data_IF_535125523788
#
_entry.id   IF_535125523788
#
_cell.length_a   1.000
_cell.length_b   1.000
_cell.length_c   1.000
_cell.angle_alpha   90.00
_cell.angle_beta   90.00
_cell.angle_gamma   90.00
#
_symmetry.space_group_name_H-M   'P 1'
#
loop_
_entity.id
_entity.type
_entity.pdbx_description
1 polymer ?
#
# COMPACT_ATOMS: atom_id res chain seq x y z
N UNK A 1 27.96 6.47 13.71
CA UNK A 1 27.07 5.88 13.02
C UNK A 1 25.82 5.29 12.67
N UNK A 2 24.89 5.86 13.52
CA UNK A 2 23.10 6.79 12.91
C UNK A 2 23.49 7.20 11.84
N UNK A 3 24.29 8.48 11.53
CA UNK A 3 24.41 9.16 10.43
C UNK A 3 24.56 8.45 9.20
N UNK A 4 25.30 7.63 9.12
CA UNK A 4 25.97 6.53 7.69
C UNK A 4 25.04 6.20 7.57
N UNK A 5 23.63 5.68 8.18
CA UNK A 5 22.60 4.67 8.09
C UNK A 5 21.86 5.39 7.35
N UNK A 6 21.26 6.91 7.84
CA UNK A 6 20.41 7.28 7.51
C UNK A 6 20.42 7.90 6.30
N UNK A 7 21.90 8.04 6.08
CA UNK A 7 22.68 8.45 4.64
C UNK A 7 21.87 7.62 3.32
N UNK A 8 21.93 6.19 3.70
CA UNK A 8 21.58 5.06 2.71
C UNK A 8 20.02 5.32 2.09
N UNK A 9 19.34 5.74 3.19
CA UNK A 9 17.90 5.39 2.79
C UNK A 9 17.09 7.01 2.13
N UNK A 10 18.18 7.93 2.48
CA UNK A 10 17.61 8.94 1.68
C UNK A 10 18.69 9.17 0.17
N UNK A 11 19.89 8.77 0.46
CA UNK A 11 19.98 8.25 -1.32
C UNK A 11 19.26 7.30 -1.96
N UNK A 12 18.55 6.49 -1.18
CA UNK A 12 17.18 5.64 -1.94
C UNK A 12 16.20 5.85 -2.40
N UNK A 13 15.69 7.12 -1.38
CA UNK A 13 14.60 8.06 -1.93
C UNK A 13 15.65 8.99 -3.04
N UNK A 14 16.26 9.77 -3.31
CA UNK A 14 17.21 10.22 -4.18
C UNK A 14 16.98 9.76 -5.29
N UNK A 15 17.56 8.69 -5.00
CA UNK A 15 17.75 7.13 -6.76
C UNK A 15 16.63 6.91 -7.37
N UNK A 16 15.42 7.16 -6.25
CA UNK A 16 13.99 6.64 -6.96
C UNK A 16 13.60 8.14 -7.57
N UNK A 17 13.88 9.08 -7.20
CA UNK A 17 13.39 10.08 -7.57
C UNK A 17 14.01 11.02 -9.04
N UNK A 18 15.20 10.28 -9.17
CA UNK A 18 15.98 10.52 -9.73
C UNK A 18 16.09 9.62 -11.38
N UNK A 19 15.48 8.63 -11.02
CA UNK A 19 14.97 7.76 -12.22
C UNK A 19 13.67 7.95 -12.85
N UNK A 20 12.78 8.33 -11.91
CA UNK A 20 11.66 8.64 -12.50
C UNK A 20 12.12 10.18 -13.30
N UNK A 21 12.26 11.11 -12.78
CA UNK A 21 12.85 12.07 -13.72
C UNK A 21 13.80 12.14 -14.64
N UNK A 22 14.19 11.43 -14.61
CA UNK A 22 15.13 10.88 -16.09
C UNK A 22 14.68 10.12 -16.89
N UNK A 23 13.51 9.44 -16.79
CA UNK A 23 12.65 8.46 -17.82
C UNK A 23 11.66 9.58 -17.82
N UNK A 24 11.28 10.09 -17.64
CA UNK A 24 10.23 11.35 -17.78
C UNK A 24 10.87 12.34 -19.04
N UNK A 25 12.28 12.90 -18.96
CA UNK A 25 13.08 13.57 -19.51
C UNK A 25 13.15 13.08 -20.84
N UNK A 26 13.77 11.60 -21.37
CA UNK A 26 14.55 11.40 -21.99
C UNK A 26 13.19 10.08 -22.80
N UNK A 27 12.18 10.28 -22.45
CA UNK A 27 11.05 9.31 -23.04
C UNK A 27 10.77 9.90 -23.97
N UNK A 28 11.25 10.87 -24.86
CA UNK A 28 10.82 11.29 -26.75
C UNK A 28 12.51 10.74 -27.03
N UNK A 29 13.16 10.35 -26.64
CA UNK A 29 14.71 10.39 -27.07
C UNK A 29 14.35 9.21 -27.22
N UNK A 30 14.35 8.14 -26.05
CA UNK A 30 14.37 6.80 -26.43
C UNK A 30 12.80 6.03 -26.60
N UNK A 31 12.04 6.99 -27.16
CA UNK A 31 10.91 6.48 -27.80
C UNK A 31 10.38 4.82 -28.19
N UNK A 32 11.71 4.23 -28.53
CA UNK A 32 11.66 3.00 -28.99
C UNK A 32 12.07 1.92 -27.91
N UNK A 33 12.50 2.49 -27.09
CA UNK A 33 12.26 1.67 -25.56
C UNK A 33 11.38 2.18 -24.41
N UNK A 34 11.03 3.51 -24.38
CA UNK A 34 9.74 3.88 -23.18
C UNK A 34 8.57 4.35 -24.06
N UNK A 35 8.16 3.70 -24.96
CA UNK A 35 6.81 3.90 -25.38
C UNK A 35 5.63 3.54 -24.51
N UNK A 36 4.50 4.08 -24.54
CA UNK A 36 3.31 4.28 -23.76
C UNK A 36 2.65 2.56 -23.98
N UNK A 37 2.87 2.18 -24.64
CA UNK A 37 2.53 0.75 -25.47
C UNK A 37 3.35 -0.37 -24.34
N UNK A 38 4.47 -0.23 -24.20
CA UNK A 38 5.60 -0.86 -23.43
C UNK A 38 5.01 -1.14 -21.72
N UNK A 39 3.92 0.18 -21.64
CA UNK A 39 3.70 -0.25 -20.07
C UNK A 39 2.23 -0.88 -19.93
N UNK A 40 1.90 -1.29 -18.78
CA UNK A 40 1.43 -2.32 -18.25
C UNK A 40 0.00 -2.31 -18.56
N UNK A 41 -0.89 -3.07 -18.83
CA UNK A 41 -2.19 -3.20 -19.16
C UNK A 41 -2.51 -4.41 -18.34
N UNK A 42 -3.91 -4.38 -18.02
CA UNK A 42 -4.00 -6.23 -17.67
C UNK A 42 -4.55 -7.01 -18.63
N UNK A 43 -4.37 -7.79 -18.37
CA UNK A 43 -4.05 -9.19 -19.46
C UNK A 43 -2.71 -9.67 -20.07
N UNK A 44 -2.24 -8.33 -19.74
CA UNK A 44 -1.35 -7.94 -21.43
C UNK A 44 0.13 -7.89 -20.79
N UNK A 45 0.02 -7.35 -19.45
CA UNK A 45 1.51 -6.80 -19.12
C UNK A 45 2.30 -8.03 -18.12
N UNK A 46 3.28 -7.92 -18.72
CA UNK A 46 4.80 -8.50 -17.54
C UNK A 46 5.16 -8.38 -17.04
N UNK A 47 6.45 -8.27 -16.07
CA UNK A 47 7.11 -7.55 -15.25
C UNK A 47 7.59 -6.23 -15.83
N UNK A 48 8.18 -6.38 -16.55
CA UNK A 48 9.16 -5.53 -17.21
C UNK A 48 8.17 -4.55 -17.77
N UNK A 49 7.19 -4.53 -18.33
CA UNK A 49 5.75 -3.61 -18.47
C UNK A 49 5.11 -2.64 -17.18
N UNK A 50 5.69 -3.57 -16.20
CA UNK A 50 4.69 -3.11 -14.75
C UNK A 50 5.97 -2.32 -14.30
N UNK A 51 7.02 -2.70 -14.17
CA UNK A 51 8.41 -1.80 -13.31
C UNK A 51 8.25 -0.69 -14.40
N UNK A 52 8.70 -0.75 -15.91
CA UNK A 52 8.19 0.47 -16.21
C UNK A 52 7.06 1.24 -16.11
N UNK A 53 6.17 0.97 -15.86
CA UNK A 53 4.63 1.86 -15.41
C UNK A 53 4.97 2.68 -14.39
N UNK A 54 5.29 1.79 -13.12
CA UNK A 54 5.97 2.35 -11.68
C UNK A 54 6.97 3.89 -12.28
N UNK A 55 7.62 3.95 -13.12
CA UNK A 55 8.62 5.32 -13.17
C UNK A 55 8.06 6.28 -14.56
N UNK A 56 7.05 5.30 -15.47
CA UNK A 56 6.94 6.64 -16.75
C UNK A 56 5.95 7.11 -16.09
N UNK A 57 5.91 8.60 -16.74
CA UNK A 57 4.86 9.55 -16.48
C UNK A 57 4.68 10.22 -17.53
N UNK A 58 3.62 10.54 -17.67
CA UNK A 58 2.97 11.33 -18.89
C UNK A 58 3.07 12.57 -18.91
N UNK A 59 2.61 13.67 -17.63
CA UNK A 59 2.48 14.98 -17.49
C UNK A 59 3.66 15.54 -16.58
N UNK A 60 4.07 16.48 -16.23
CA UNK A 60 4.90 16.98 -15.43
C UNK A 60 4.36 17.29 -14.10
N UNK A 61 3.15 17.45 -13.93
CA UNK A 61 2.45 17.73 -12.62
C UNK A 61 2.10 16.34 -11.93
N UNK A 62 1.72 15.40 -12.17
CA UNK A 62 1.52 14.35 -11.81
C UNK A 62 2.85 14.02 -11.77
N UNK A 63 3.76 14.08 -11.92
CA UNK A 63 5.22 13.35 -11.57
C UNK A 63 5.54 14.50 -10.16
N UNK A 64 5.96 15.86 -10.32
CA UNK A 64 6.00 16.53 -9.36
C UNK A 64 4.98 16.48 -7.97
N UNK A 65 3.74 16.09 -8.62
CA UNK A 65 3.11 15.61 -7.25
C UNK A 65 3.54 14.37 -6.45
N UNK A 66 4.22 13.23 -7.18
CA UNK A 66 4.39 11.73 -6.92
C UNK A 66 5.91 12.26 -5.97
N UNK A 67 6.46 12.98 -6.80
CA UNK A 67 8.03 13.27 -6.10
C UNK A 67 7.92 13.82 -5.18
N UNK A 68 7.18 14.84 -4.87
CA UNK A 68 6.94 15.47 -3.34
C UNK A 68 6.53 14.60 -2.06
N UNK A 69 5.63 13.50 -2.59
CA UNK A 69 4.86 12.40 -2.03
C UNK A 69 5.64 11.46 -1.20
N UNK A 70 6.12 10.59 -2.68
CA UNK A 70 7.53 9.48 -2.13
C UNK A 70 8.63 10.37 -1.37
N UNK A 71 8.88 11.62 -1.60
CA UNK A 71 10.06 12.20 -0.72
C UNK A 71 9.56 12.25 0.77
N UNK A 72 8.01 13.03 0.87
CA UNK A 72 7.78 13.38 2.37
C UNK A 72 7.48 11.53 2.84
N UNK A 73 6.24 10.88 2.09
CA UNK A 73 6.09 9.51 3.14
C UNK A 73 7.23 8.55 3.02
N UNK A 74 8.66 8.28 2.00
CA UNK A 74 9.74 7.50 2.19
C UNK A 74 10.26 8.37 3.47
N UNK A 75 10.64 9.72 3.68
CA UNK A 75 11.26 10.42 4.25
C UNK A 75 10.51 9.69 6.16
N UNK A 76 9.42 10.07 6.41
CA UNK A 76 8.78 9.55 7.52
C UNK A 76 8.80 8.17 7.64
N UNK A 77 8.86 7.20 6.57
CA UNK A 77 9.18 5.71 7.22
C UNK A 77 10.27 5.42 6.95
N UNK A 78 11.54 5.64 6.20
CA UNK A 78 12.72 5.19 6.09
C UNK A 78 14.06 5.55 6.79
N UNK A 79 13.68 7.17 6.88
CA UNK A 79 14.78 8.18 6.88
C UNK A 79 14.68 8.56 8.62
N UNK A 80 13.25 8.86 8.73
CA UNK A 80 12.88 9.23 9.87
C UNK A 80 12.41 7.96 11.31
N UNK A 81 12.88 7.05 10.70
CA UNK A 81 12.79 5.70 11.79
C UNK A 81 13.72 5.57 13.01
N UNK A 82 13.78 4.99 13.71
CA UNK A 82 14.89 5.30 14.95
C UNK A 82 15.24 3.80 14.86
N UNK A 83 14.90 2.89 13.65
CA UNK A 83 15.72 1.32 13.81
C UNK A 83 16.43 1.35 11.93
N UNK A 84 17.33 1.43 12.46
CA UNK A 84 18.75 1.16 11.16
C UNK A 84 17.75 0.18 10.40
N UNK A 85 17.00 -0.50 10.45
CA UNK A 85 16.91 -1.86 8.86
C UNK A 85 16.07 -0.43 8.35
N UNK A 86 15.27 -0.04 9.00
CA UNK A 86 14.46 0.52 7.96
C UNK A 86 15.30 1.93 6.94
N UNK A 87 16.68 1.84 7.57
CA UNK A 87 17.60 3.00 6.81
C UNK A 87 18.12 2.48 5.63
N UNK A 88 17.67 1.09 4.88
CA UNK A 88 18.35 0.49 4.09
C UNK A 88 18.35 0.59 2.66
N UNK A 89 18.90 1.36 1.51
CA UNK A 89 19.03 1.60 0.48
C UNK A 89 17.91 0.58 -0.53
N UNK A 90 18.31 -0.57 -0.14
CA UNK A 90 17.37 -1.92 -0.67
C UNK A 90 16.30 -2.16 -0.41
N UNK A 91 15.77 -1.57 0.74
CA UNK A 91 14.60 -1.71 1.82
C UNK A 91 13.73 -0.31 0.84
N UNK A 92 14.37 0.63 0.52
CA UNK A 92 13.74 2.01 0.40
C UNK A 92 13.31 1.55 -1.53
N UNK A 93 14.23 0.85 -2.03
CA UNK A 93 13.80 0.88 -3.36
C UNK A 93 13.33 -0.69 -3.67
N UNK A 94 13.26 -1.86 -2.77
CA UNK A 94 12.54 -2.84 -2.82
C UNK A 94 10.98 -2.53 -2.25
N UNK A 95 10.59 -1.92 -1.32
CA UNK A 95 9.23 -1.28 -1.07
C UNK A 95 8.69 -0.25 -2.40
N UNK A 96 9.42 0.62 -3.03
CA UNK A 96 9.37 1.19 -4.32
C UNK A 96 8.60 0.10 -5.35
N UNK A 97 8.91 -0.77 -5.38
CA UNK A 97 8.90 -1.76 -6.87
C UNK A 97 7.47 -3.06 -6.16
N UNK A 98 8.06 -3.27 -4.83
CA UNK A 98 6.97 -4.32 -4.01
C UNK A 98 5.50 -3.05 -4.27
N UNK A 99 5.89 -2.04 -3.73
CA UNK A 99 3.62 -1.33 -3.50
C UNK A 99 3.75 -1.13 -4.88
N UNK A 100 4.73 -0.92 -5.86
CA UNK A 100 4.43 -0.81 -7.29
C UNK A 100 3.35 -1.80 -8.03
N UNK A 101 4.37 -2.88 -7.86
CA UNK A 101 3.39 -3.89 -8.24
C UNK A 101 2.26 -4.71 -7.35
N UNK A 102 2.22 -4.27 -6.82
CA UNK A 102 1.73 -4.76 -5.79
C UNK A 102 -0.27 -3.92 -6.14
N UNK A 103 0.21 -2.85 -6.24
CA UNK A 103 -0.62 -1.80 -6.98
C UNK A 103 -1.79 -2.32 -8.25
N UNK A 104 -0.78 -2.84 -9.18
CA UNK A 104 -1.43 -3.57 -10.24
C UNK A 104 -1.55 -4.94 -10.14
N UNK A 105 -1.46 -5.97 -9.32
CA UNK A 105 -1.60 -7.20 -8.80
C UNK A 105 -3.11 -7.09 -7.99
N UNK A 106 -3.37 -5.99 -7.37
CA UNK A 106 -4.43 -5.86 -6.63
C UNK A 106 -5.76 -5.56 -7.03
N UNK A 107 -5.26 -4.22 -8.80
CA UNK A 107 -6.19 -4.24 -9.65
C UNK A 107 -6.29 -5.20 -10.83
N UNK A 108 -5.54 -6.06 -11.10
CA UNK A 108 -5.71 -7.87 -12.07
C UNK A 108 -6.68 -8.76 -10.93
N UNK A 109 -6.21 -8.43 -9.58
CA UNK A 109 -7.88 -9.22 -8.83
C UNK A 109 -9.11 -8.63 -8.56
N UNK A 110 -9.33 -7.33 -8.86
CA UNK A 110 -9.96 -6.58 -9.02
C UNK A 110 -10.95 -6.48 -10.09
N UNK A 111 -10.28 -7.06 -10.92
CA UNK A 111 -10.66 -6.91 -12.31
C UNK A 111 -11.60 -8.54 -12.79
N UNK A 112 -10.84 -9.58 -11.95
CA UNK A 112 -11.05 -10.60 -12.37
C UNK A 112 -12.31 -11.06 -11.03
N UNK A 113 -12.61 -10.35 -10.20
CA UNK A 113 -13.82 -10.07 -9.17
C UNK A 113 -14.96 -9.79 -10.06
N UNK A 114 -14.79 -8.97 -10.61
CA UNK A 114 -15.77 -8.15 -11.95
C UNK A 114 -15.92 -9.63 -12.97
N UNK A 115 -15.41 -10.05 -13.52
CA UNK A 115 -15.62 -10.99 -13.96
C UNK A 115 -16.54 -12.25 -13.57
N UNK A 116 -15.79 -12.47 -12.34
CA UNK A 116 -16.65 -13.36 -11.25
C UNK A 116 -18.35 -12.90 -11.15
N UNK A 117 -18.49 -11.82 -10.86
CA UNK A 117 -19.85 -11.21 -10.94
C UNK A 117 -20.68 -11.27 -12.20
N UNK A 118 -19.65 -10.83 -13.10
CA UNK A 118 -20.58 -11.18 -14.48
C UNK A 118 -21.08 -12.86 -14.72
N UNK A 119 -19.64 -13.15 -14.41
CA UNK A 119 -20.55 -14.83 -15.01
C UNK A 119 -21.76 -14.97 -13.59
N UNK A 120 -21.24 -14.90 -12.56
CA UNK A 120 -22.85 -14.91 -11.26
C UNK A 120 -23.90 -14.56 -12.60
N UNK A 121 -24.22 -13.41 -12.73
CA UNK A 121 -25.54 -12.57 -13.60
C UNK A 121 -25.58 -13.04 -14.16
N UNK A 122 -25.07 -13.48 -15.38
CA UNK A 122 -25.20 -14.69 -16.55
C UNK A 122 -25.58 -15.88 -16.19
N UNK A 123 -25.23 -16.71 -15.35
CA UNK A 123 -26.30 -17.66 -14.42
C UNK A 123 -27.57 -17.90 -13.71
N UNK A 124 -27.67 -16.38 -13.33
CA UNK A 124 -29.17 -15.96 -12.80
C UNK A 124 -29.77 -15.96 -13.58
N UNK A 125 -29.52 -15.41 -14.48
CA UNK A 125 -30.26 -14.86 -16.11
C UNK A 125 -30.74 -16.16 -16.44
N UNK A 126 -29.96 -17.21 -17.09
CA UNK A 126 -29.77 -18.46 -17.72
C UNK A 126 -30.90 -19.19 -16.69
N UNK A 127 -30.66 -19.52 -15.19
CA UNK A 127 -31.22 -20.21 -14.38
C UNK A 127 -32.72 -19.61 -14.31
N UNK A 128 -33.08 -18.05 -14.53
CA UNK A 128 -34.45 -17.71 -14.63
C UNK A 128 -34.75 -17.69 -15.66
N UNK A 129 -34.47 -17.53 -17.00
CA UNK A 129 -34.74 -18.22 -18.56
C UNK A 129 -35.04 -19.80 -18.44
N UNK A 130 -34.84 -20.55 -17.77
CA UNK A 130 -34.71 -21.81 -17.95
C UNK A 130 -35.99 -22.25 -18.76
N UNK A 131 -36.39 -23.10 -19.66
CA UNK A 131 -37.89 -23.52 -19.85
C UNK A 131 -37.98 -24.93 -19.04
N UNK A 132 -38.92 -25.06 -18.03
CA UNK A 132 -39.56 -25.97 -16.68
C UNK A 132 -40.78 -26.49 -17.49
N UNK A 133 -41.32 -26.35 -18.45
CA UNK A 133 -42.60 -26.27 -19.14
C UNK A 133 -42.93 -27.87 -19.77
N UNK A 134 -43.30 -28.60 -19.62
CA UNK A 134 -43.51 -30.01 -20.18
C UNK A 134 -42.98 -30.10 -21.77
N UNK A 135 -43.44 -29.00 -22.78
CA UNK A 135 -43.40 -28.82 -23.91
C UNK A 135 -41.92 -28.97 -24.21
N UNK A 136 -40.84 -28.15 -22.97
CA UNK A 136 -39.22 -28.12 -23.56
C UNK A 136 -38.69 -29.53 -23.04
N UNK A 137 -39.52 -30.46 -22.03
CA UNK A 137 -39.22 -32.08 -21.74
C UNK A 137 -39.31 -32.58 -23.13
N UNK A 138 -40.86 -32.54 -23.78
CA UNK A 138 -40.65 -33.31 -24.54
C UNK A 138 -40.03 -33.23 -26.04
N UNK A 139 -39.60 -31.98 -26.30
CA UNK A 139 -39.13 -31.41 -27.60
C UNK A 139 -37.78 -31.62 -27.40
N UNK A 140 -36.48 -32.14 -25.69
CA UNK A 140 -35.69 -33.20 -25.97
C UNK A 140 -35.59 -34.07 -25.89
N UNK A 141 -36.63 -34.73 -25.17
CA UNK A 141 -36.92 -36.10 -25.49
C UNK A 141 -36.53 -36.47 -26.79
N UNK A 142 -37.78 -35.40 -28.40
CA UNK A 142 -37.41 -35.99 -29.16
C UNK A 142 -36.27 -35.78 -29.88
N UNK A 143 -35.39 -34.53 -29.75
CA UNK A 143 -33.82 -34.45 -30.25
C UNK A 143 -33.12 -34.88 -29.55
N UNK A 144 -33.12 -35.73 -28.00
CA UNK A 144 -32.21 -36.85 -27.49
C UNK A 144 -31.39 -35.64 -26.94
N UNK A 145 -31.46 -34.68 -27.20
CA UNK A 145 -30.37 -34.00 -26.48
C UNK A 145 -31.07 -32.82 -25.53
N UNK A 146 -30.41 -32.06 -24.79
CA UNK A 146 -31.27 -30.70 -23.67
C UNK A 146 -30.85 -29.61 -24.76
N UNK A 147 -31.64 -29.14 -25.95
CA UNK A 147 -32.00 -28.27 -26.48
C UNK A 147 -32.69 -27.32 -25.86
N UNK A 148 -33.66 -26.98 -25.45
CA UNK A 148 -34.20 -26.04 -24.95
C UNK A 148 -33.47 -25.28 -23.61
N UNK A 149 -32.72 -25.96 -23.15
CA UNK A 149 -31.70 -25.46 -22.48
C UNK A 149 -30.89 -25.10 -22.87
N UNK A 150 -30.21 -25.49 -24.47
CA UNK A 150 -29.12 -24.82 -25.21
C UNK A 150 -29.77 -23.63 -25.59
N UNK A 151 -30.70 -23.35 -26.29
CA UNK A 151 -31.51 -22.07 -26.49
C UNK A 151 -31.87 -20.95 -25.52
N UNK A 152 -32.55 -21.69 -24.69
CA UNK A 152 -33.02 -20.40 -23.56
C UNK A 152 -31.62 -20.18 -22.78
N UNK A 153 -30.61 -20.55 -22.62
CA UNK A 153 -29.33 -20.07 -22.47
C UNK A 153 -28.36 -19.11 -22.93
N UNK A 154 -28.46 -19.58 -24.63
CA UNK A 154 -28.03 -18.64 -25.67
C UNK A 154 -28.60 -17.59 -25.59
N UNK A 155 -30.11 -17.59 -25.48
CA UNK A 155 -31.10 -16.39 -25.72
C UNK A 155 -31.35 -15.63 -24.19
N UNK A 156 -30.86 -16.04 -23.23
CA UNK A 156 -30.65 -15.32 -21.44
C UNK A 156 -29.66 -14.48 -22.08
N UNK A 157 -28.09 -15.69 -22.53
CA UNK A 157 -26.82 -14.45 -22.32
C UNK A 157 -27.17 -13.50 -23.46
N UNK A 158 -27.66 -13.89 -24.59
CA UNK A 158 -27.82 -12.77 -25.42
C UNK A 158 -28.54 -11.29 -24.77
N UNK A 159 -29.97 -11.52 -24.65
CA UNK A 159 -30.28 -10.65 -23.90
C UNK A 159 -29.85 -10.22 -22.90
N UNK A 160 -28.98 -10.68 -21.64
CA UNK A 160 -28.45 -9.97 -20.76
C UNK A 160 -27.28 -9.29 -21.41
N UNK A 161 -26.55 -9.66 -21.92
CA UNK A 161 -25.46 -8.83 -22.91
C UNK A 161 -25.98 -7.51 -23.47
N UNK A 162 -27.35 -7.66 -23.99
CA UNK A 162 -27.67 -6.35 -24.59
C UNK A 162 -27.75 -5.84 -23.79
N UNK A 163 -28.66 -6.07 -22.45
CA UNK A 163 -28.93 -5.02 -21.81
C UNK A 163 -28.36 -4.37 -20.70
N UNK A 164 -26.67 -5.00 -20.79
CA UNK A 164 -25.73 -4.50 -19.96
C UNK A 164 -24.46 -4.50 -20.83
N UNK A 165 -25.33 -3.91 -22.19
CA UNK A 165 -23.89 -3.81 -23.01
C UNK A 165 -22.66 -2.59 -22.32
N UNK A 166 -23.42 -1.61 -21.56
CA UNK A 166 -22.25 -0.55 -21.07
C UNK A 166 -21.45 -1.37 -20.18
N UNK A 167 -21.80 -2.32 -19.19
CA UNK A 167 -21.03 -2.72 -18.05
C UNK A 167 -20.07 -3.65 -19.03
N UNK A 168 -20.47 -4.40 -20.09
CA UNK A 168 -19.46 -5.28 -20.83
C UNK A 168 -18.32 -4.39 -21.52
N UNK A 169 -18.65 -3.07 -21.98
CA UNK A 169 -17.96 -2.65 -22.74
C UNK A 169 -17.17 -1.74 -21.49
N UNK A 170 -17.48 -1.13 -20.23
CA UNK A 170 -16.18 -0.17 -19.39
C UNK A 170 -15.95 -1.33 -18.83
N UNK A 171 -15.97 -2.57 -18.87
CA UNK A 171 -15.01 -3.83 -18.16
C UNK A 171 -13.71 -3.98 -19.18
N UNK A 172 -14.71 -4.37 -20.40
CA UNK A 172 -13.13 -4.19 -21.52
C UNK A 172 -12.04 -2.76 -21.25
N UNK A 173 -12.75 -1.78 -21.63
CA UNK A 173 -12.43 -0.22 -21.79
C UNK A 173 -11.33 0.04 -20.29
N UNK A 174 -11.65 -0.70 -19.25
CA UNK A 174 -11.00 -0.54 -18.04
C UNK A 174 -9.75 -1.46 -18.22
N UNK A 175 -10.61 -2.80 -18.63
CA UNK A 175 -8.45 -3.43 -19.14
C UNK A 175 -7.76 -3.07 -19.80
N UNK A 176 -8.15 -2.07 -20.65
CA UNK A 176 -7.31 -2.12 -22.34
C UNK A 176 -6.84 -0.54 -21.56
N UNK A 177 -6.84 0.17 -20.45
CA UNK A 177 -6.07 1.39 -20.00
C UNK A 177 -4.69 1.11 -19.77
N UNK A 178 -3.71 1.74 -20.17
CA UNK A 178 -2.43 1.57 -20.28
C UNK A 178 -2.26 2.11 -18.81
N UNK A 179 -1.98 2.05 -17.51
CA UNK A 179 -1.80 1.78 -15.85
C UNK A 179 0.00 3.00 -16.19
N UNK A 180 0.01 4.12 -15.86
CA UNK A 180 1.51 4.50 -15.80
C UNK A 180 1.68 5.62 -14.45
N UNK A 181 2.57 5.59 -13.82
CA UNK A 181 3.10 6.60 -12.92
C UNK A 181 3.35 5.88 -11.21
N UNK A 182 4.17 6.76 -10.58
CA UNK A 182 4.56 6.10 -9.10
C UNK A 182 3.16 6.01 -8.32
N UNK A 183 1.99 7.12 -8.40
CA UNK A 183 0.85 7.11 -7.60
C UNK A 183 0.77 5.78 -6.97
N UNK A 184 0.63 4.52 -7.53
CA UNK A 184 0.25 3.21 -6.87
C UNK A 184 1.18 2.93 -5.81
N UNK A 185 2.38 3.49 -6.23
CA UNK A 185 3.79 3.47 -5.10
C UNK A 185 3.22 4.17 -3.83
N UNK A 186 2.78 5.70 -3.90
CA UNK A 186 2.66 6.86 -3.12
C UNK A 186 1.08 6.38 -2.27
N UNK A 187 0.50 5.85 -2.90
CA UNK A 187 -0.71 5.33 -1.82
C UNK A 187 -0.24 4.25 -1.40
N UNK A 188 0.49 2.82 -1.79
CA UNK A 188 1.10 1.84 -1.39
C UNK A 188 2.06 2.44 0.10
N UNK A 189 2.73 3.94 0.10
CA UNK A 189 3.71 4.48 1.30
C UNK A 189 3.10 5.00 2.44
N UNK A 190 1.66 5.52 1.60
CA UNK A 190 0.75 6.16 2.65
C UNK A 190 -0.25 5.00 3.26
N UNK A 191 -0.29 3.81 2.82
CA UNK A 191 -1.16 2.26 3.70
C UNK A 191 0.45 2.38 4.77
N UNK A 192 1.55 1.93 4.52
CA UNK A 192 2.67 1.37 5.18
C UNK A 192 2.65 2.78 5.58
N UNK A 193 2.97 3.81 5.68
CA UNK A 193 2.90 5.00 7.12
C UNK A 193 1.87 5.13 8.25
N UNK A 194 0.44 4.73 7.49
CA UNK A 194 -0.68 4.09 8.80
C UNK A 194 -0.06 3.24 9.58
N UNK A 195 0.04 1.84 8.89
CA UNK A 195 0.35 1.30 9.88
C UNK A 195 1.30 1.21 10.46
N UNK A 196 2.73 1.88 10.29
CA UNK A 196 4.01 1.84 10.83
C UNK A 196 3.83 2.98 12.03
N UNK A 197 2.68 4.06 11.57
CA UNK A 197 2.26 4.76 13.00
C UNK A 197 1.73 4.53 13.76
N UNK A 198 0.64 3.04 13.83
CA UNK A 198 0.22 2.76 14.80
C UNK A 198 1.05 1.06 15.58
N UNK A 199 1.73 0.60 14.78
CA UNK A 199 1.98 -0.73 15.32
C UNK A 199 3.28 -0.80 15.30
N UNK A 200 4.49 0.12 14.70
CA UNK A 200 5.51 0.38 15.57
C UNK A 200 5.99 0.99 15.77
N UNK A 201 6.64 0.33 17.05
CA UNK A 201 7.17 1.65 17.75
C UNK A 201 8.65 2.05 17.19
N UNK A 202 8.88 2.47 16.31
CA UNK A 202 10.37 2.74 15.77
C UNK A 202 10.10 4.18 14.82
N UNK A 203 8.59 4.43 14.70
CA UNK A 203 7.60 5.14 13.82
C UNK A 203 6.88 6.42 14.71
N UNK A 204 6.95 7.53 14.45
CA UNK A 204 5.93 8.61 15.22
C UNK A 204 5.03 8.07 14.74
N UNK A 205 3.73 8.81 15.88
CA UNK A 205 2.57 8.55 15.46
C UNK A 205 1.82 9.44 14.64
N UNK A 206 0.92 9.55 13.58
CA UNK A 206 0.24 10.54 12.62
C UNK A 206 -0.33 11.25 13.35
N UNK A 207 0.24 12.54 12.92
CA UNK A 207 -0.80 14.03 13.45
C UNK A 207 -2.26 13.76 13.03
N UNK A 208 -3.14 14.51 13.69
CA UNK A 208 -4.43 14.41 13.14
C UNK A 208 -4.57 15.24 12.13
N UNK A 209 -4.00 16.31 11.75
CA UNK A 209 -4.15 16.52 10.17
C UNK A 209 -3.69 15.72 9.31
N UNK A 210 -2.59 14.93 9.33
CA UNK A 210 -2.09 13.87 8.58
C UNK A 210 -3.09 12.87 8.00
N UNK A 211 -3.39 12.37 9.24
CA UNK A 211 -4.89 11.22 9.28
C UNK A 211 -5.77 11.83 8.33
N UNK A 212 -6.19 13.21 8.92
CA UNK A 212 -7.25 13.43 8.11
C UNK A 212 -6.98 13.75 6.44
N UNK A 213 -5.86 14.30 6.28
CA UNK A 213 -6.04 14.19 4.73
C UNK A 213 -5.65 12.94 3.71
N UNK A 214 -4.85 12.00 4.87
CA UNK A 214 -5.20 10.46 4.08
C UNK A 214 -6.08 10.03 4.18
N UNK A 215 -6.93 9.72 5.31
CA UNK A 215 -8.14 9.07 5.06
C UNK A 215 -9.33 9.84 4.36
N UNK A 216 -9.49 11.36 3.87
CA UNK A 216 -10.03 12.03 2.81
C UNK A 216 -9.33 11.73 1.67
N UNK A 217 -8.55 11.16 1.27
CA UNK A 217 -7.99 11.01 0.28
C UNK A 217 -8.00 9.29 -0.34
N UNK A 218 -8.38 8.36 0.75
CA UNK A 218 -8.68 7.53 0.94
C UNK A 218 -10.53 7.36 0.88
N UNK A 219 -10.90 7.86 0.92
CA UNK A 219 -12.44 7.72 1.20
C UNK A 219 -12.73 8.82 -0.39
N UNK A 220 -11.96 9.49 -0.85
CA UNK A 220 -12.41 9.91 -2.31
C UNK A 220 -12.35 9.12 -3.09
N UNK A 221 -10.84 8.16 -2.91
CA UNK A 221 -10.49 7.22 -4.09
C UNK A 221 -11.59 6.03 -4.08
N UNK A 222 -12.22 5.51 -2.94
CA UNK A 222 -13.18 4.91 -2.66
C UNK A 222 -14.44 5.08 -3.19
N UNK A 223 -14.99 6.29 -3.32
CA UNK A 223 -16.21 6.75 -3.96
C UNK A 223 -15.85 6.78 -5.39
N UNK A 224 -15.00 6.28 -6.11
CA UNK A 224 -14.55 7.08 -7.37
C UNK A 224 -14.09 5.68 -8.22
N UNK A 225 -13.80 4.69 -7.46
CA UNK A 225 -13.16 3.77 -7.85
C UNK A 225 -14.42 2.86 -7.87
N UNK A 226 -14.44 1.99 -8.72
CA UNK A 226 -15.15 1.20 -9.41
C UNK A 226 -15.11 -0.66 -8.58
N UNK A 227 -15.56 -0.57 -7.58
CA UNK A 227 -16.00 -1.48 -6.19
C UNK A 227 -16.63 -2.64 -6.81
N UNK A 228 -17.71 -2.56 -7.51
CA UNK A 228 -18.53 -2.85 -8.00
C UNK A 228 -19.10 -3.29 -9.27
N UNK A 229 -19.64 -4.07 -10.01
CA UNK A 229 -20.01 -4.33 -11.46
C UNK A 229 -21.14 -3.17 -11.75
N UNK A 230 -21.53 -2.28 -10.74
CA UNK A 230 -23.06 -1.13 -10.95
C UNK A 230 -21.87 0.18 -10.77
N UNK A 231 -21.10 0.12 -10.79
CA UNK A 231 -20.05 1.21 -10.91
C UNK A 231 -19.63 1.82 -12.01
N UNK A 232 -19.04 0.63 -12.89
CA UNK A 232 -18.69 0.52 -14.27
C UNK A 232 -20.01 1.18 -15.37
N UNK A 233 -21.28 1.23 -14.83
CA UNK A 233 -22.51 1.85 -15.77
C UNK A 233 -22.35 3.35 -15.96
N UNK A 234 -21.37 4.21 -15.13
CA UNK A 234 -21.49 5.39 -15.12
C UNK A 234 -20.24 6.21 -14.68
N UNK A 235 -18.69 5.50 -14.09
CA UNK A 235 -17.76 5.82 -14.05
C UNK A 235 -16.65 6.05 -14.70
N UNK A 236 -16.75 5.30 -15.77
CA UNK A 236 -15.29 4.54 -16.98
C UNK A 236 -15.78 5.47 -18.29
N UNK A 237 -17.12 6.00 -18.51
CA UNK A 237 -17.07 6.45 -19.78
C UNK A 237 -17.14 8.35 -19.78
N UNK A 238 -17.34 8.76 -18.09
CA UNK A 238 -17.47 10.34 -18.41
C UNK A 238 -16.93 11.12 -17.41
N UNK A 239 -16.59 10.22 -16.21
CA UNK A 239 -15.54 10.54 -15.55
C UNK A 239 -13.93 10.38 -16.19
N UNK A 240 -12.95 11.21 -16.68
CA UNK A 240 -11.69 11.29 -16.69
C UNK A 240 -10.94 11.16 -15.23
N UNK A 241 -10.65 10.10 -14.88
CA UNK A 241 -10.00 9.84 -13.24
C UNK A 241 -10.07 8.20 -13.01
N UNK A 242 -11.47 7.83 -12.96
CA UNK A 242 -12.01 6.60 -12.16
C UNK A 242 -10.74 5.35 -12.17
N UNK A 243 -10.08 5.37 -13.37
CA UNK A 243 -9.19 4.30 -13.44
C UNK A 243 -7.61 4.05 -12.47
N UNK A 244 -7.80 5.61 -12.42
CA UNK A 244 -6.31 5.50 -11.34
C UNK A 244 -6.74 5.09 -10.06
N UNK A 245 -7.54 5.56 -9.42
CA UNK A 245 -8.56 5.38 -7.99
C UNK A 245 -8.09 4.20 -7.80
N UNK A 246 -8.61 3.11 -8.97
CA UNK A 246 -8.59 1.70 -8.35
C UNK A 246 -7.20 1.44 -8.32
N UNK A 247 -5.98 1.75 -9.03
CA UNK A 247 -4.43 1.61 -8.62
C UNK A 247 -4.14 2.02 -7.47
N UNK A 248 -4.71 2.71 -6.75
CA UNK A 248 -4.25 4.18 -5.89
C UNK A 248 -4.90 3.20 -4.72
N UNK A 249 -5.95 2.96 -4.77
CA UNK A 249 -6.36 1.86 -3.26
C UNK A 249 -5.76 0.86 -3.25
N UNK A 250 -5.65 -0.18 -4.41
CA UNK A 250 -4.75 -0.95 -3.93
C UNK A 250 -3.54 -1.18 -3.82
N UNK A 251 -2.57 0.00 -4.24
CA UNK A 251 -1.42 0.24 -3.81
C UNK A 251 -1.28 0.61 -1.95
N UNK A 252 -2.57 1.29 -1.60
CA UNK A 252 -2.65 1.76 -0.29
C UNK A 252 -3.28 0.27 0.27
N UNK A 253 -3.91 -0.63 -0.06
CA UNK A 253 -3.92 -1.94 0.75
C UNK A 253 -2.59 -2.66 0.37
N UNK A 254 -1.98 -2.55 -0.61
CA UNK A 254 -0.68 -3.94 -0.32
C UNK A 254 0.19 -2.87 0.17
N UNK A 255 0.67 -1.77 0.57
CA UNK A 255 1.48 -0.79 1.59
C UNK A 255 1.11 -0.92 2.86
N UNK A 256 -0.30 -1.22 3.08
CA UNK A 256 -0.56 -1.86 4.37
C UNK A 256 0.02 -2.79 4.86
N UNK A 257 -0.49 -4.07 3.72
CA UNK A 257 -0.01 -5.26 4.29
C UNK A 257 1.29 -5.88 4.27
N UNK A 258 2.24 -5.24 3.28
CA UNK A 258 3.97 -4.73 3.29
C UNK A 258 4.14 -4.82 4.58
N UNK A 259 4.04 -2.88 5.07
CA UNK A 259 4.40 -2.89 6.29
C UNK A 259 4.09 -3.31 7.18
N UNK A 260 3.27 -4.36 7.51
CA UNK A 260 3.04 -5.56 8.60
C UNK A 260 3.40 -6.53 8.67
N UNK A 261 3.99 -6.83 7.18
CA UNK A 261 5.14 -8.00 7.02
C UNK A 261 6.40 -7.62 7.48
N UNK A 262 6.98 -6.51 7.31
CA UNK A 262 8.36 -6.02 7.53
C UNK A 262 8.08 -5.60 9.40
N UNK A 263 7.10 -4.96 9.66
CA UNK A 263 7.08 -4.75 11.30
C UNK A 263 6.97 -6.68 11.79
N UNK A 264 6.39 -7.33 11.38
CA UNK A 264 6.27 -8.81 11.94
C UNK A 264 7.73 -9.24 12.05
N UNK A 265 8.42 -9.36 10.77
CA UNK A 265 9.82 -10.10 10.43
C UNK A 265 10.41 -9.26 11.35
N UNK A 266 10.55 -8.08 11.75
CA UNK A 266 11.49 -7.33 12.74
C UNK A 266 11.48 -7.76 14.23
N UNK A 267 10.31 -8.28 14.37
CA UNK A 267 9.22 -8.70 15.75
C UNK A 267 9.94 -9.88 16.00
N UNK A 268 9.94 -11.08 14.84
CA UNK A 268 10.08 -12.43 14.81
C UNK A 268 12.16 -12.66 15.03
N UNK A 269 12.67 -11.47 14.10
CA UNK A 269 13.84 -11.64 13.88
C UNK A 269 14.77 -11.11 15.58
N UNK A 270 13.61 -10.43 16.05
CA UNK A 270 14.31 -9.99 17.44
C UNK A 270 13.98 -11.01 18.67
N UNK A 271 12.89 -11.97 18.47
CA UNK A 271 12.33 -12.91 19.11
C UNK A 271 13.22 -13.72 18.96
N UNK A 272 13.78 -14.30 18.06
CA UNK A 272 14.70 -15.53 18.07
C UNK A 272 16.56 -15.28 18.58
N UNK A 273 16.81 -13.97 18.06
CA UNK A 273 17.75 -13.66 18.39
C UNK A 273 17.82 -13.55 20.44
N UNK A 274 17.11 -12.92 20.38
CA UNK A 274 16.49 -12.46 22.35
C UNK A 274 16.82 -13.92 23.21
N UNK A 275 15.87 -14.87 22.41
CA UNK A 275 15.60 -16.37 23.05
C UNK A 275 17.08 -16.70 22.93
N UNK A 276 17.87 -16.98 22.40
CA UNK A 276 19.10 -17.30 22.63
C UNK A 276 20.10 -16.96 23.23
N UNK A 277 20.55 -15.34 23.58
CA UNK A 277 21.46 -14.78 24.11
C UNK A 277 20.65 -14.29 25.56
N UNK A 278 19.76 -14.64 25.98
CA UNK A 278 18.64 -13.88 27.39
C UNK A 278 18.06 -15.03 28.00
N UNK A 279 18.81 -15.53 28.78
CA UNK A 279 18.05 -16.84 30.14
C UNK A 279 16.85 -15.62 30.59
N UNK A 280 15.67 -16.93 31.09
CA UNK A 280 14.73 -16.06 31.46
C UNK A 280 14.60 -15.00 32.15
N UNK A 281 13.90 -13.94 31.35
CA UNK A 281 13.37 -12.51 31.85
C UNK A 281 12.37 -12.92 33.14
N UNK A 282 12.83 -13.08 34.31
CA UNK A 282 11.94 -13.45 35.64
C UNK A 282 11.41 -11.93 35.67
N UNK A 283 9.90 -12.29 36.12
CA UNK A 283 8.69 -11.22 36.71
C UNK A 283 9.72 -10.34 37.68
N UNK A 284 10.64 -10.47 38.44
CA UNK A 284 11.65 -9.97 39.47
C UNK A 284 12.46 -9.12 39.08
N UNK A 285 12.95 -8.45 37.78
CA UNK A 285 14.62 -7.74 37.51
C UNK A 285 13.45 -6.34 37.18
N UNK A 286 12.45 -6.30 36.65
CA UNK A 286 11.94 -5.01 36.75
C UNK A 286 11.74 -3.87 38.49
N UNK A 287 11.73 -4.91 39.33
CA UNK A 287 11.41 -4.28 40.65
C UNK A 287 13.02 -4.41 41.46
N UNK A 288 14.05 -5.08 41.16
CA UNK A 288 15.39 -4.88 41.61
C UNK A 288 15.87 -3.82 41.02
N UNK A 289 15.79 -4.04 39.58
CA UNK A 289 15.72 -2.32 38.74
C UNK A 289 15.07 -1.24 39.80
N UNK A 290 14.34 -1.22 40.02
CA UNK A 290 13.34 -0.04 40.64
C UNK A 290 14.10 0.24 41.84
N UNK A 291 14.29 -0.92 43.04
CA UNK A 291 14.79 -0.63 44.02
C UNK A 291 16.62 0.12 43.78
N UNK A 292 17.44 -0.38 42.89
CA UNK A 292 18.55 0.10 42.90
C UNK A 292 18.75 1.81 42.19
N UNK A 293 17.42 1.82 41.55
CA UNK A 293 16.98 3.29 41.22
C UNK A 293 17.31 3.99 42.09
N UNK A 294 15.81 3.59 43.39
CA UNK A 294 15.17 4.25 44.21
C UNK A 294 16.77 4.69 45.15
N UNK A 295 17.79 3.81 45.26
CA UNK A 295 18.77 3.69 46.29
C UNK A 295 19.60 4.66 45.58
N UNK A 296 20.12 5.01 44.25
CA UNK A 296 20.94 5.52 43.82
C UNK A 296 20.74 7.12 43.73
N UNK A 297 18.89 7.53 43.76
CA UNK A 297 18.39 8.86 44.20
C UNK A 297 18.70 9.28 45.59
N UNK A 298 18.29 8.16 46.65
CA UNK A 298 18.25 8.56 48.05
C UNK A 298 19.91 8.89 47.77
N UNK A 299 20.76 8.21 47.44
CA UNK A 299 22.20 8.70 47.60
C UNK A 299 22.91 10.28 47.05
N UNK A 300 22.35 10.36 46.23
CA UNK A 300 22.38 11.56 45.27
C UNK A 300 22.12 12.60 46.48
N UNK A 301 20.59 12.53 46.65
CA UNK A 301 19.94 13.51 47.78
C UNK A 301 20.51 13.60 49.09
N UNK A 302 21.30 12.08 49.53
CA UNK A 302 22.15 12.78 50.91
C UNK A 302 23.82 13.24 50.42
N UNK A 303 24.36 13.04 49.32
CA UNK A 303 25.68 13.65 48.90
C UNK A 303 25.49 15.20 48.63
N UNK A 304 24.54 15.51 47.89
CA UNK A 304 23.97 16.96 47.68
C UNK A 304 23.40 17.90 49.08
N UNK A 305 23.05 17.16 49.84
CA UNK A 305 22.74 18.03 51.08
C UNK A 305 24.56 17.80 52.28
N UNK A 306 24.90 17.10 52.13
CA UNK A 306 26.67 17.27 52.44
C UNK A 306 27.36 18.49 51.99
N UNK A 307 27.63 18.15 50.54
CA UNK A 307 27.65 19.26 50.07
C UNK A 307 27.17 20.84 49.92
N UNK A 308 25.86 20.74 50.55
CA UNK A 308 25.73 22.00 50.89
C UNK A 308 25.76 22.61 52.37
N UNK A 309 26.39 21.32 53.22
CA UNK A 309 26.84 21.79 54.59
C UNK A 309 28.15 22.18 54.70
N UNK A 310 28.62 21.92 54.22
CA UNK A 310 30.27 22.06 53.48
C UNK A 310 30.11 23.55 53.20
N UNK A 311 29.73 23.56 51.89
CA UNK A 311 29.54 25.38 51.23
C UNK A 311 29.02 26.21 52.79
N UNK A 312 28.10 25.61 53.71
CA UNK A 312 27.48 26.47 54.49
C UNK A 312 29.06 26.98 56.03
N UNK A 313 29.77 26.13 55.82
CA UNK A 313 30.80 25.55 56.70
C UNK A 313 32.11 26.76 56.11
N UNK A 314 32.18 26.48 55.74
CA UNK A 314 33.06 27.12 54.57
C UNK A 314 33.11 28.55 54.32
N UNK A 315 31.26 29.00 53.69
CA UNK A 315 31.33 30.59 54.07
C UNK A 315 31.60 31.51 55.46
N UNK A 316 31.49 30.15 56.33
CA UNK A 316 31.24 30.84 58.16
C UNK A 316 32.36 31.36 58.20
N UNK A 317 33.87 30.16 58.29
CA UNK A 317 35.01 30.51 58.52
C UNK A 317 35.65 31.85 57.37
N UNK A 318 35.23 31.90 56.54
CA UNK A 318 35.48 33.43 55.84
C UNK A 318 35.17 34.63 56.65
N UNK A 319 33.75 34.54 57.29
CA UNK A 319 33.44 36.24 57.87
C UNK A 319 34.13 36.01 59.43
N UNK A 320 35.14 35.68 59.59
CA UNK A 320 36.02 35.66 60.87
C UNK A 320 37.37 35.72 61.01
N UNK A 321 37.73 36.26 59.71
CA UNK A 321 39.13 36.76 59.45
C UNK A 321 39.30 38.61 59.19
#
# INVERSE_FOLDING_TARGET
MIGRSMDRAKSGLTFLILINVLVHLFRNDFRHHLHLHKTYRINDGNLSSMLLSIIYHMDPTHLLVNMLSLNRYGSEIFVHSSSRRWHSFFLVVASYIICGIGAFVGVELLSQYHEYQWEQRLQDARWSNRCNHWLCHSINDAVGRDFSSMFTNVWSDWKTSFRFADIKLSMFYYRSIHRIGASGVVYGWMGMRLITSWMSPHHSRLNGIDYFFLIMAVAHDLSKSPLSLEDFKVATFFEEGSVDHSVHLMGFVFGMVWAMLLITWEKVSFGSIGRWRGGGRRLGATWEEEQQRQQREQQRRQQSRLINVEERNGTRQRTTL
#
